data_IF_843795512925
#
_entry.id   IF_843795512925
#
_cell.length_a   1.000
_cell.length_b   1.000
_cell.length_c   1.000
_cell.angle_alpha   90.00
_cell.angle_beta   90.00
_cell.angle_gamma   90.00
#
_symmetry.space_group_name_H-M   'P 1'
#
loop_
_entity.id
_entity.type
_entity.pdbx_description
1 polymer ?
#
# COMPACT_ATOMS: atom_id res chain seq x y z
N UNK A 1 -2.77 9.39 -12.67
CA UNK A 1 -2.20 8.17 -11.40
C UNK A 1 -3.62 7.50 -10.93
N UNK A 2 -3.89 6.35 -11.28
CA UNK A 2 -4.71 5.69 -10.23
C UNK A 2 -4.31 5.06 -8.69
N UNK A 3 -5.94 4.17 -8.10
CA UNK A 3 -5.38 3.51 -7.73
C UNK A 3 -6.24 2.51 -7.21
N UNK A 4 -5.84 1.04 -7.44
CA UNK A 4 -6.36 -0.52 -7.41
C UNK A 4 -6.38 -0.86 -5.95
N UNK A 5 -7.41 -1.10 -4.85
CA UNK A 5 -7.46 -2.22 -3.71
C UNK A 5 -6.85 -3.49 -4.17
N UNK A 6 -6.12 -4.24 -3.39
CA UNK A 6 -5.60 -5.08 -3.71
C UNK A 6 -7.26 -5.95 -3.74
N UNK A 7 -7.74 -6.40 -2.63
CA UNK A 7 -9.10 -6.76 -2.24
C UNK A 7 -10.41 -6.18 -3.37
N UNK A 8 -11.49 -7.07 -3.59
CA UNK A 8 -12.82 -6.23 -3.85
C UNK A 8 -13.37 -6.52 -2.77
N UNK A 9 -14.60 -5.93 -2.87
CA UNK A 9 -15.92 -6.03 -1.73
C UNK A 9 -16.86 -6.83 -1.81
N UNK A 10 -17.08 -8.36 -0.57
CA UNK A 10 -17.66 -9.13 -0.73
C UNK A 10 -19.12 -8.51 -1.73
N UNK A 11 -19.94 -7.96 -1.41
CA UNK A 11 -21.05 -7.26 -1.74
C UNK A 11 -20.77 -6.65 -3.29
N UNK A 12 -20.20 -7.18 -4.20
CA UNK A 12 -19.47 -6.61 -5.71
C UNK A 12 -20.49 -7.12 -6.46
N UNK A 13 -20.58 -6.75 -7.88
CA UNK A 13 -20.67 -7.27 -9.17
C UNK A 13 -19.54 -8.04 -9.02
N UNK A 14 -18.65 -7.96 -9.24
CA UNK A 14 -17.33 -8.71 -9.75
C UNK A 14 -17.67 -10.32 -8.60
N UNK A 15 -17.70 -10.04 -7.42
CA UNK A 15 -17.62 -11.54 -6.79
C UNK A 15 -18.81 -12.22 -7.06
N UNK A 16 -20.47 -11.39 -7.14
CA UNK A 16 -21.40 -12.20 -7.35
C UNK A 16 -21.51 -12.40 -9.10
N UNK A 17 -20.72 -11.97 -10.27
CA UNK A 17 -20.62 -12.80 -11.30
C UNK A 17 -19.65 -14.12 -11.62
N UNK A 18 -18.19 -13.88 -10.67
CA UNK A 18 -16.93 -14.08 -10.97
C UNK A 18 -16.53 -15.14 -9.55
N UNK A 19 -17.82 -15.80 -8.77
CA UNK A 19 -17.85 -16.50 -7.98
C UNK A 19 -16.52 -17.42 -7.42
N UNK A 20 -16.11 -17.95 -9.31
CA UNK A 20 -15.09 -18.96 -9.72
C UNK A 20 -13.59 -18.44 -8.88
N UNK A 21 -13.63 -17.25 -9.34
CA UNK A 21 -12.48 -16.42 -9.11
C UNK A 21 -11.66 -16.12 -7.21
N UNK A 22 -13.19 -16.66 -6.50
CA UNK A 22 -12.85 -16.39 -5.58
C UNK A 22 -13.12 -17.72 -4.22
N UNK A 23 -12.18 -17.02 -2.96
CA UNK A 23 -12.87 -18.62 -2.17
C UNK A 23 -13.84 -18.15 -1.53
N UNK A 24 -15.02 -19.02 -2.02
CA UNK A 24 -16.61 -18.96 -1.51
C UNK A 24 -16.90 -20.86 -1.72
N UNK A 25 -17.44 -20.69 -0.38
CA UNK A 25 -18.15 -22.04 -0.30
C UNK A 25 -19.48 -21.82 -1.44
N UNK A 26 -20.45 -23.64 -1.59
CA UNK A 26 -21.30 -23.53 -2.67
C UNK A 26 -22.58 -22.59 -2.74
N UNK A 27 -22.54 -22.20 -1.66
CA UNK A 27 -23.84 -20.61 -1.47
C UNK A 27 -23.04 -19.74 -1.45
N UNK A 28 -21.72 -19.58 -2.03
CA UNK A 28 -21.50 -18.26 -2.29
C UNK A 28 -20.98 -17.75 -0.32
N UNK A 29 -20.62 -18.35 0.11
CA UNK A 29 -20.48 -17.61 1.66
C UNK A 29 -18.65 -17.61 1.44
N UNK A 30 -17.90 -16.28 2.46
CA UNK A 30 -16.81 -16.54 2.40
C UNK A 30 -16.42 -17.41 3.95
N UNK A 31 -15.28 -18.59 3.31
CA UNK A 31 -14.89 -19.36 4.54
C UNK A 31 -13.99 -18.62 5.20
N UNK A 32 -12.71 -17.92 4.40
CA UNK A 32 -11.94 -16.94 4.85
C UNK A 32 -12.01 -15.16 4.51
N UNK A 33 -11.40 -14.47 5.19
CA UNK A 33 -11.65 -13.17 4.79
C UNK A 33 -10.07 -12.58 5.12
N UNK A 34 -9.96 -11.10 4.20
CA UNK A 34 -8.68 -10.51 4.20
C UNK A 34 -8.63 -10.22 5.48
N UNK A 35 -7.60 -9.57 5.72
CA UNK A 35 -6.72 -8.69 6.45
C UNK A 35 -5.43 -8.63 7.00
N UNK A 36 -4.83 -7.98 8.00
CA UNK A 36 -3.10 -8.15 8.49
C UNK A 36 -3.79 -8.46 9.73
N UNK A 37 -2.42 -9.29 10.26
CA UNK A 37 -2.15 -9.69 11.32
C UNK A 37 -1.50 -8.18 12.31
N UNK A 38 -1.51 -8.56 13.85
CA UNK A 38 -1.14 -7.71 14.66
C UNK A 38 0.34 -6.81 14.26
N UNK A 39 0.21 -5.70 14.67
CA UNK A 39 1.55 -5.28 14.08
C UNK A 39 1.83 -4.23 15.65
N UNK A 40 2.68 -3.37 15.46
CA UNK A 40 2.73 -2.10 16.23
C UNK A 40 2.13 -1.10 16.01
N UNK A 41 1.33 -0.77 15.51
CA UNK A 41 0.14 -0.42 15.54
C UNK A 41 -1.10 -0.32 15.72
N UNK A 42 -1.39 -1.54 15.60
CA UNK A 42 -2.67 -2.45 15.92
C UNK A 42 -2.26 -3.79 16.64
N UNK A 43 -2.45 -3.62 17.91
CA UNK A 43 -2.34 -4.82 19.02
C UNK A 43 -3.54 -5.97 18.23
N UNK A 44 -4.50 -6.21 17.82
CA UNK A 44 -5.33 -6.97 16.94
C UNK A 44 -5.39 -7.50 15.67
N UNK A 45 -4.59 -6.41 15.07
CA UNK A 45 -4.36 -5.90 13.40
C UNK A 45 -5.69 -5.65 13.06
N UNK A 46 -5.69 -5.92 11.87
CA UNK A 46 -7.13 -5.11 10.97
C UNK A 46 -7.95 -6.47 10.50
N UNK A 47 -9.34 -6.94 10.85
CA UNK A 47 -10.67 -7.15 9.92
C UNK A 47 -10.79 -6.53 9.02
N UNK A 48 -10.81 -6.63 7.37
CA UNK A 48 -11.24 -6.12 6.55
C UNK A 48 -12.04 -6.76 5.87
N UNK A 49 -12.19 -8.14 6.33
CA UNK A 49 -13.79 -9.13 5.46
C UNK A 49 -13.83 -9.04 3.92
N UNK A 50 -12.85 -8.52 2.97
CA UNK A 50 -12.81 -9.05 1.49
C UNK A 50 -12.84 -10.33 1.51
N UNK A 51 -13.38 -11.00 0.37
CA UNK A 51 -12.82 -12.37 -0.10
C UNK A 51 -11.73 -12.49 -0.70
N UNK A 52 -10.88 -13.83 -0.19
CA UNK A 52 -9.69 -14.14 -1.19
C UNK A 52 -9.65 -14.51 -2.63
N UNK A 53 -8.62 -14.55 -3.31
CA UNK A 53 -8.85 -15.24 -4.33
C UNK A 53 -8.79 -16.65 -4.56
N UNK A 54 -9.08 -17.02 -5.35
CA UNK A 54 -8.70 -18.29 -5.67
C UNK A 54 -7.87 -18.66 -6.53
N UNK A 55 -6.45 -18.24 -5.75
CA UNK A 55 -4.75 -18.35 -7.06
C UNK A 55 -4.91 -19.49 -7.72
N UNK A 56 -5.07 -20.66 -7.13
CA UNK A 56 -4.91 -21.56 -7.96
C UNK A 56 -5.70 -21.92 -8.96
N UNK A 57 -7.29 -21.21 -9.09
CA UNK A 57 -8.23 -21.36 -10.45
C UNK A 57 -7.65 -20.42 -11.10
N UNK A 58 -7.49 -18.92 -10.66
CA UNK A 58 -7.04 -17.86 -11.33
C UNK A 58 -5.60 -18.65 -12.21
N UNK A 59 -4.57 -19.29 -11.75
CA UNK A 59 -3.17 -19.72 -12.18
C UNK A 59 -3.82 -20.80 -13.43
N UNK A 60 -4.94 -21.60 -13.07
CA UNK A 60 -5.41 -22.27 -14.65
C UNK A 60 -6.07 -21.62 -15.48
N UNK A 61 -6.58 -20.46 -15.09
CA UNK A 61 -6.95 -19.83 -16.69
C UNK A 61 -6.26 -18.84 -17.22
N UNK A 62 -5.29 -18.59 -16.25
CA UNK A 62 -3.54 -17.66 -17.06
C UNK A 62 -3.76 -16.39 -16.40
N UNK A 63 -4.92 -15.98 -15.30
CA UNK A 63 -5.21 -15.08 -14.49
C UNK A 63 -6.07 -14.07 -15.46
N UNK A 64 -6.99 -14.69 -15.97
CA UNK A 64 -7.73 -13.77 -16.76
C UNK A 64 -8.42 -12.49 -16.25
N UNK A 65 -9.26 -13.18 -14.86
CA UNK A 65 -9.36 -12.40 -14.28
C UNK A 65 -9.04 -10.47 -14.00
N UNK A 66 -7.52 -10.82 -13.35
CA UNK A 66 -6.77 -10.00 -13.17
C UNK A 66 -5.97 -9.13 -14.48
N UNK A 67 -6.30 -9.93 -15.36
CA UNK A 67 -6.37 -8.95 -16.76
C UNK A 67 -7.03 -8.39 -17.46
N UNK A 68 -8.81 -8.70 -17.01
CA UNK A 68 -9.46 -7.68 -17.51
C UNK A 68 -9.98 -6.88 -16.15
N UNK A 69 -9.11 -6.92 -15.01
CA UNK A 69 -9.28 -5.83 -14.22
C UNK A 69 -8.01 -4.82 -14.55
N UNK A 70 -6.93 -5.20 -14.66
CA UNK A 70 -6.06 -4.28 -15.06
C UNK A 70 -6.62 -3.77 -16.85
N UNK A 71 -6.73 -3.94 -17.59
CA UNK A 71 -7.30 -3.52 -18.84
C UNK A 71 -8.38 -2.70 -19.00
N UNK A 72 -8.98 -2.89 -17.73
CA UNK A 72 -10.30 -1.81 -17.26
C UNK A 72 -9.88 -0.71 -16.84
N UNK A 73 -8.58 -0.90 -15.87
CA UNK A 73 -7.96 0.33 -15.17
C UNK A 73 -6.92 1.23 -16.13
N UNK A 74 -6.52 0.34 -16.84
CA UNK A 74 -5.16 1.37 -18.19
C UNK A 74 -6.56 2.17 -19.20
N UNK A 75 -7.44 1.53 -18.89
CA UNK A 75 -8.50 3.20 -19.92
C UNK A 75 -8.80 4.19 -19.20
N UNK A 76 -8.53 4.56 -18.37
CA UNK A 76 -8.62 5.52 -16.95
C UNK A 76 -7.58 6.24 -16.65
N UNK A 77 -6.86 5.56 -16.37
CA UNK A 77 -5.68 6.01 -16.16
C UNK A 77 -3.89 5.28 -16.71
N UNK A 78 -3.00 6.59 -16.68
CA UNK A 78 -1.72 6.41 -17.53
C UNK A 78 -0.90 5.40 -16.04
N UNK A 79 -0.86 5.12 -15.35
CA UNK A 79 -0.29 4.73 -13.86
C UNK A 79 -1.16 4.49 -13.12
N UNK A 80 -0.91 3.04 -12.59
CA UNK A 80 -1.58 2.93 -11.39
C UNK A 80 -1.14 1.61 -10.13
N UNK A 81 -1.35 2.55 -9.16
CA UNK A 81 -0.67 2.09 -7.97
C UNK A 81 -1.85 0.64 -7.47
N UNK A 82 -1.24 -0.24 -7.07
CA UNK A 82 -1.78 -1.48 -6.61
C UNK A 82 -1.78 -1.61 -4.72
N UNK A 83 -2.48 -0.93 -4.28
CA UNK A 83 -2.34 -0.43 -3.11
C UNK A 83 -1.97 -2.40 -2.34
N UNK A 84 -1.76 -2.59 -0.94
CA UNK A 84 -1.60 -3.62 -0.51
C UNK A 84 -0.83 -4.78 -1.61
N UNK A 85 0.11 -4.19 -1.76
CA UNK A 85 1.07 -5.06 -3.01
C UNK A 85 1.56 -6.10 -2.88
N UNK A 86 1.83 -6.14 -0.86
CA UNK A 86 2.31 -7.59 -0.38
C UNK A 86 1.60 -8.67 -0.39
N UNK A 87 0.40 -8.30 -0.50
CA UNK A 87 -0.83 -9.33 -0.42
C UNK A 87 -0.52 -10.39 -1.69
N UNK A 88 -0.01 -9.81 -3.01
CA UNK A 88 0.84 -10.87 -3.93
C UNK A 88 1.61 -11.56 -3.73
N UNK A 89 2.45 -11.31 -2.69
CA UNK A 89 3.66 -12.36 -2.72
C UNK A 89 2.86 -13.19 -1.08
N UNK A 90 2.46 -12.84 -0.17
CA UNK A 90 1.63 -13.84 1.15
C UNK A 90 0.52 -12.67 0.97
N UNK A 91 -0.57 -12.99 1.65
CA UNK A 91 -1.41 -12.92 2.41
C UNK A 91 -2.06 -12.95 3.83
N UNK A 92 -2.45 -12.47 4.64
CA UNK A 92 -2.68 -13.11 5.50
C UNK A 92 -4.46 -13.02 5.95
N UNK A 93 -4.65 -14.65 5.84
CA UNK A 93 -6.23 -15.61 5.49
C UNK A 93 -6.78 -15.42 6.91
N UNK A 94 -7.51 -14.85 7.56
CA UNK A 94 -8.34 -15.33 8.71
C UNK A 94 -9.96 -15.99 8.70
N UNK A 95 -10.27 -16.66 9.42
CA UNK A 95 -11.48 -17.71 9.47
C UNK A 95 -12.66 -16.61 9.43
N UNK A 96 -13.40 -16.62 8.61
CA UNK A 96 -14.48 -15.97 8.49
C UNK A 96 -15.42 -15.29 9.89
N UNK A 97 -15.24 -16.44 10.48
CA UNK A 97 -16.11 -16.46 12.03
C UNK A 97 -15.55 -15.54 12.96
N UNK A 98 -14.04 -15.21 12.51
CA UNK A 98 -13.18 -14.73 13.83
C UNK A 98 -13.41 -13.13 13.86
N UNK A 99 -13.86 -12.82 15.35
CA UNK A 99 -14.22 -11.39 15.62
C UNK A 99 -12.77 -10.55 15.13
N UNK A 100 -11.83 -10.75 15.34
CA UNK A 100 -10.21 -10.12 14.95
C UNK A 100 -9.31 -10.68 14.18
N UNK A 101 -8.21 -10.56 13.54
CA UNK A 101 -7.16 -10.65 12.67
C UNK A 101 -6.28 -11.76 13.48
N UNK A 102 -6.25 -11.78 14.94
CA UNK A 102 -5.26 -12.27 15.63
C UNK A 102 -5.14 -13.88 15.14
N UNK A 103 -5.98 -14.47 14.80
CA UNK A 103 -5.73 -16.10 14.70
C UNK A 103 -5.58 -16.05 12.98
N UNK A 104 -5.72 -15.42 12.25
CA UNK A 104 -5.20 -15.65 10.69
C UNK A 104 -3.70 -16.91 10.24
N UNK A 105 -3.55 -16.70 9.22
CA UNK A 105 -1.91 -17.54 8.79
C UNK A 105 -2.12 -16.84 7.44
N UNK A 106 -0.25 -16.56 7.32
CA UNK A 106 0.06 -16.86 5.66
C UNK A 106 -0.11 -17.36 5.00
N UNK A 107 -0.48 -17.16 3.82
CA UNK A 107 -0.72 -17.93 2.63
C UNK A 107 0.51 -17.30 1.31
N UNK A 108 0.46 -18.07 0.58
CA UNK A 108 1.49 -17.46 -0.43
C UNK A 108 0.64 -17.23 -1.70
N UNK A 109 1.00 -16.07 -2.31
CA UNK A 109 0.10 -16.08 -3.25
C UNK A 109 1.04 -15.93 -5.19
N UNK A 110 0.33 -16.26 -6.01
CA UNK A 110 1.29 -16.43 -7.45
C UNK A 110 1.73 -15.43 -7.48
N UNK A 111 2.51 -14.43 -7.63
CA UNK A 111 2.51 -13.07 -7.57
C UNK A 111 3.09 -12.77 -8.64
N UNK A 112 4.56 -13.90 -8.56
CA UNK A 112 5.72 -14.02 -10.03
C UNK A 112 5.14 -14.37 -11.03
N UNK A 113 4.15 -15.10 -11.22
CA UNK A 113 3.10 -15.71 -12.56
C UNK A 113 2.08 -14.61 -12.58
N UNK A 114 1.50 -14.04 -11.82
CA UNK A 114 0.12 -13.25 -12.66
C UNK A 114 1.20 -11.66 -12.92
N UNK A 115 2.30 -11.31 -12.69
CA UNK A 115 2.80 -10.59 -13.50
C UNK A 115 3.82 -10.48 -14.11
N UNK A 116 4.60 -11.99 -14.40
CA UNK A 116 4.39 -12.82 -16.30
C UNK A 116 3.48 -12.52 -16.76
N UNK A 117 2.67 -12.83 -16.64
CA UNK A 117 1.16 -12.98 -17.39
C UNK A 117 0.53 -11.66 -17.57
N UNK A 118 0.69 -10.97 -16.94
CA UNK A 118 0.61 -9.17 -17.14
C UNK A 118 1.46 -8.71 -18.04
N UNK A 119 2.31 -8.66 -18.07
CA UNK A 119 3.47 -8.54 -18.75
C UNK A 119 3.43 -9.06 -20.25
N UNK A 120 3.34 -10.84 -20.00
CA UNK A 120 3.02 -10.83 -21.58
C UNK A 120 1.72 -9.99 -22.43
N UNK A 121 0.58 -9.73 -21.31
CA UNK A 121 -0.56 -9.21 -22.42
C UNK A 121 -0.22 -7.98 -22.33
N UNK A 122 0.36 -7.13 -21.84
CA UNK A 122 0.16 -5.74 -21.91
C UNK A 122 1.49 -4.99 -22.35
N UNK A 123 2.32 -5.62 -22.04
CA UNK A 123 4.51 -5.68 -22.61
C UNK A 123 4.13 -4.60 -21.27
N UNK A 124 4.41 -3.54 -21.59
CA UNK A 124 4.90 -2.54 -20.17
C UNK A 124 4.00 -2.29 -19.39
N UNK A 125 4.40 -2.11 -17.93
CA UNK A 125 3.24 -2.61 -16.48
C UNK A 125 3.70 -1.02 -16.03
N UNK A 126 2.63 0.03 -16.26
CA UNK A 126 2.94 0.86 -15.71
C UNK A 126 2.00 1.10 -13.94
N UNK A 127 3.03 0.57 -13.18
CA UNK A 127 2.48 0.15 -11.65
C UNK A 127 3.13 0.93 -10.65
N UNK A 128 2.72 0.86 -9.83
CA UNK A 128 3.31 1.64 -8.66
C UNK A 128 3.60 0.26 -7.32
N UNK A 129 4.08 -0.27 -6.68
CA UNK A 129 3.50 -0.90 -5.67
C UNK A 129 3.52 0.09 -4.59
N UNK A 130 2.56 -0.42 -3.61
CA UNK A 130 2.05 0.34 -2.27
C UNK A 130 2.80 -0.99 -1.27
N UNK A 131 4.23 -0.60 -0.88
CA UNK A 131 4.97 -1.34 -0.14
C UNK A 131 5.35 -0.92 1.04
N UNK A 132 4.31 -0.36 2.03
CA UNK A 132 4.05 0.46 3.20
C UNK A 132 4.15 -0.82 4.27
N UNK A 133 4.37 -0.66 5.45
CA UNK A 133 3.84 -1.46 6.41
C UNK A 133 5.78 -2.73 6.88
N UNK A 134 5.75 -3.50 7.51
CA UNK A 134 6.21 -4.70 7.70
C UNK A 134 6.19 -5.30 6.23
N UNK A 135 7.33 -5.35 5.82
CA UNK A 135 7.98 -5.84 4.29
C UNK A 135 9.09 -6.94 4.57
N UNK A 136 8.52 -7.94 3.78
CA UNK A 136 9.62 -9.29 3.83
C UNK A 136 10.68 -8.91 2.54
N UNK A 137 12.29 -9.50 3.14
CA UNK A 137 13.10 -9.27 1.49
C UNK A 137 12.19 -10.17 -0.09
N UNK A 138 11.11 -11.12 0.40
CA UNK A 138 10.39 -11.41 -0.54
C UNK A 138 9.43 -10.44 -1.29
N UNK A 139 8.86 -9.46 -0.48
CA UNK A 139 8.14 -9.04 -1.36
C UNK A 139 9.08 -7.72 -2.23
N UNK A 140 10.06 -7.18 -1.75
CA UNK A 140 11.13 -6.51 -1.69
C UNK A 140 11.78 -7.30 -3.41
N UNK A 141 11.88 -8.48 -3.41
CA UNK A 141 12.07 -9.31 -4.60
C UNK A 141 10.94 -9.13 -5.73
N UNK A 142 9.64 -9.16 -5.42
CA UNK A 142 8.75 -9.55 -6.41
C UNK A 142 8.72 -8.51 -6.90
N UNK A 143 8.67 -7.05 -6.14
CA UNK A 143 8.89 -5.46 -6.42
C UNK A 143 9.74 -5.45 -7.31
N UNK A 144 11.34 -5.80 -7.27
CA UNK A 144 12.00 -5.35 -7.72
C UNK A 144 12.58 -6.33 -9.03
N UNK A 145 12.39 -7.35 -9.14
CA UNK A 145 11.89 -8.06 -9.89
C UNK A 145 11.12 -8.11 -11.05
N UNK A 146 10.16 -7.31 -10.88
CA UNK A 146 8.97 -6.58 -12.21
C UNK A 146 9.96 -5.07 -12.02
N UNK A 147 10.99 -4.35 -11.79
CA UNK A 147 10.80 -3.33 -11.94
C UNK A 147 9.88 -2.59 -11.33
N UNK A 148 9.17 -2.46 -10.44
CA UNK A 148 8.00 -1.82 -10.02
C UNK A 148 8.57 -0.63 -8.88
N UNK A 149 8.54 0.35 -9.01
CA UNK A 149 8.68 1.56 -8.01
C UNK A 149 7.69 1.58 -6.34
N UNK A 150 8.36 1.08 -5.40
CA UNK A 150 7.75 1.07 -4.21
C UNK A 150 7.37 2.42 -3.86
N UNK A 151 6.89 2.67 -2.70
CA UNK A 151 6.23 4.19 -2.16
C UNK A 151 7.47 4.36 -0.82
N UNK A 152 7.84 5.67 -0.64
CA UNK A 152 8.66 6.49 0.33
C UNK A 152 7.89 7.80 1.40
N UNK A 153 7.57 7.09 2.11
CA UNK A 153 6.78 8.27 2.85
C UNK A 153 7.40 9.24 4.46
N UNK A 154 7.61 10.51 4.05
CA UNK A 154 8.65 11.25 4.63
C UNK A 154 8.07 10.99 6.61
N UNK A 155 6.52 11.01 6.22
CA UNK A 155 5.42 10.46 8.05
C UNK A 155 6.19 9.50 8.93
N UNK A 156 7.17 8.31 8.11
CA UNK A 156 7.97 7.56 8.84
C UNK A 156 9.14 7.23 9.03
N UNK A 157 10.24 8.56 8.24
CA UNK A 157 11.31 8.62 7.93
C UNK A 157 11.99 8.96 9.58
N UNK A 158 11.70 9.78 10.37
CA UNK A 158 11.71 10.56 11.39
C UNK A 158 12.22 9.51 12.91
N UNK A 159 11.04 8.77 12.98
CA UNK A 159 11.29 7.39 13.73
C UNK A 159 12.90 6.02 14.08
N UNK A 160 12.79 5.91 14.58
CA UNK A 160 14.33 5.16 14.62
C UNK A 160 15.47 5.53 14.10
N UNK A 161 16.71 4.92 13.43
CA UNK A 161 17.87 5.11 12.82
C UNK A 161 18.01 5.30 11.34
N UNK A 162 19.55 5.61 11.31
CA UNK A 162 19.55 6.25 10.20
C UNK A 162 19.70 5.19 9.01
N UNK A 163 19.27 3.98 9.60
CA UNK A 163 18.85 2.65 8.59
C UNK A 163 17.60 3.15 8.16
N UNK A 164 16.63 3.90 8.84
CA UNK A 164 15.32 4.12 8.45
C UNK A 164 14.77 4.19 7.18
N UNK A 165 14.12 3.23 6.22
CA UNK A 165 14.23 3.63 4.59
C UNK A 165 13.17 4.36 4.14
N UNK A 166 12.34 5.01 5.01
CA UNK A 166 11.55 6.34 4.78
C UNK A 166 12.48 7.88 4.46
N UNK A 167 14.11 7.46 4.75
CA UNK A 167 14.77 8.83 5.02
C UNK A 167 15.11 8.95 3.87
N UNK A 168 15.35 10.32 3.59
CA UNK A 168 15.95 11.02 2.18
C UNK A 168 16.86 10.23 1.38
N UNK A 169 18.35 10.34 2.27
CA UNK A 169 19.75 9.60 1.74
C UNK A 169 19.56 7.84 1.61
N UNK A 170 18.14 7.42 1.89
CA UNK A 170 17.92 5.94 1.84
C UNK A 170 16.87 5.53 0.50
N UNK A 171 16.70 6.76 -0.51
CA UNK A 171 15.58 7.19 -0.92
C UNK A 171 16.51 6.23 -2.49
N UNK A 172 15.42 5.66 -3.28
CA UNK A 172 16.20 4.90 -4.42
C UNK A 172 15.46 5.62 -5.76
N UNK A 173 15.94 5.81 -7.03
CA UNK A 173 15.66 6.19 -8.25
C UNK A 173 14.49 5.64 -8.57
N UNK A 174 13.87 4.10 -8.68
CA UNK A 174 12.61 3.68 -8.51
C UNK A 174 11.92 3.41 -7.79
N UNK A 175 11.44 5.03 -7.15
CA UNK A 175 9.99 5.31 -6.05
C UNK A 175 9.37 6.36 -6.16
N UNK A 176 8.06 5.97 -5.60
CA UNK A 176 7.36 7.16 -5.28
C UNK A 176 7.83 8.04 -3.99
N UNK A 177 8.18 9.32 -4.19
CA UNK A 177 7.99 10.00 -2.47
C UNK A 177 6.83 10.61 -2.40
N UNK A 178 6.40 10.69 -1.19
CA UNK A 178 5.71 11.43 -0.66
C UNK A 178 5.58 11.89 0.82
N UNK A 179 4.57 13.27 0.82
CA UNK A 179 4.68 13.65 2.83
C UNK A 179 4.05 12.32 3.38
N UNK A 180 2.87 12.80 3.05
CA UNK A 180 2.35 11.67 3.82
C UNK A 180 0.87 10.87 2.52
N UNK A 181 0.58 10.02 2.81
CA UNK A 181 -0.43 9.65 2.02
C UNK A 181 -2.25 9.99 2.20
N UNK A 182 -3.28 9.42 1.92
CA UNK A 182 -4.72 9.33 2.37
C UNK A 182 -5.18 9.24 3.31
N UNK A 183 -4.11 8.22 3.94
CA UNK A 183 -4.47 7.56 5.17
C UNK A 183 -3.87 8.20 6.37
N UNK A 184 -2.73 9.09 6.13
CA UNK A 184 -2.12 9.80 7.35
C UNK A 184 -3.11 10.63 7.42
N UNK A 185 -2.37 11.30 8.47
CA UNK A 185 -2.67 12.62 9.08
C UNK A 185 -2.43 14.02 8.16
N UNK A 186 -2.47 15.47 7.86
CA UNK A 186 -1.91 16.02 7.10
C UNK A 186 -0.70 16.57 7.75
N UNK A 187 0.01 17.32 7.11
CA UNK A 187 1.98 17.21 7.76
C UNK A 187 1.44 18.32 8.56
N UNK A 188 0.50 19.07 8.66
CA UNK A 188 0.42 19.76 10.22
C UNK A 188 -0.08 19.10 11.26
N UNK A 189 -0.78 18.33 10.91
CA UNK A 189 -1.45 17.19 11.86
C UNK A 189 -0.45 16.71 12.64
N UNK A 190 -0.02 15.70 11.96
CA UNK A 190 1.34 14.72 12.07
C UNK A 190 2.09 15.34 12.72
N UNK A 191 2.87 16.32 12.35
CA UNK A 191 3.70 17.44 13.39
C UNK A 191 3.77 17.63 14.67
N UNK A 192 2.05 18.04 14.67
CA UNK A 192 1.44 18.68 16.30
C UNK A 192 1.45 17.43 17.60
N UNK A 193 1.85 16.04 16.86
CA UNK A 193 1.60 14.82 17.60
C UNK A 193 2.79 14.52 17.50
N UNK A 194 3.63 14.76 17.18
CA UNK A 194 5.02 14.20 17.05
C UNK A 194 5.94 14.01 18.51
N UNK A 195 6.60 13.50 19.46
CA UNK A 195 6.90 13.34 20.59
C UNK A 195 8.11 13.91 20.09
N UNK A 196 9.07 14.87 21.45
CA UNK A 196 9.73 15.50 21.61
C UNK A 196 11.26 14.85 20.78
N UNK A 197 11.29 13.95 20.88
CA UNK A 197 12.28 13.20 20.54
C UNK A 197 12.32 12.90 18.83
N UNK A 198 11.20 12.41 17.94
CA UNK A 198 10.93 12.56 16.90
C UNK A 198 11.21 13.57 15.97
N UNK A 199 10.38 14.72 17.35
CA UNK A 199 10.50 16.13 16.30
C UNK A 199 12.37 16.64 16.24
N UNK A 200 13.02 16.51 16.90
CA UNK A 200 14.22 17.03 17.30
C UNK A 200 15.15 16.05 16.32
N UNK A 201 14.85 15.33 16.00
CA UNK A 201 15.27 14.41 14.79
C UNK A 201 15.09 14.55 13.74
N UNK A 202 14.08 15.11 13.59
CA UNK A 202 13.35 16.03 12.29
C UNK A 202 14.41 17.47 11.84
N UNK A 203 14.16 17.89 12.76
CA UNK A 203 14.99 18.80 12.50
C UNK A 203 16.91 18.52 12.67
N UNK A 204 17.29 18.10 13.11
CA UNK A 204 18.57 17.88 13.24
C UNK A 204 19.11 16.89 11.69
N UNK A 205 18.11 16.50 11.25
CA UNK A 205 18.59 15.73 9.92
C UNK A 205 17.97 16.74 8.68
N UNK A 206 17.00 17.59 8.83
CA UNK A 206 16.47 18.73 7.66
C UNK A 206 17.04 20.26 7.63
N UNK A 207 17.40 19.69 9.11
CA UNK A 207 17.58 21.64 9.78
C UNK A 207 16.21 22.23 10.07
N UNK A 208 16.28 23.65 10.34
CA UNK A 208 15.09 24.52 10.28
C UNK A 208 14.68 24.32 11.28
N UNK A 209 13.52 24.50 11.02
CA UNK A 209 12.60 25.07 12.60
C UNK A 209 10.82 24.85 12.41
N UNK A 210 9.90 24.98 13.40
CA UNK A 210 8.75 24.86 13.35
C UNK A 210 7.71 25.69 12.33
N UNK A 211 8.35 26.73 12.35
CA UNK A 211 8.10 27.78 11.78
C UNK A 211 8.12 27.51 10.31
N UNK A 212 8.51 26.63 9.76
CA UNK A 212 8.45 26.23 8.26
C UNK A 212 8.23 24.86 7.58
N UNK A 213 7.33 24.30 8.85
CA UNK A 213 6.40 23.18 8.24
C UNK A 213 4.66 23.68 8.08
N UNK A 214 4.35 22.80 6.97
CA UNK A 214 5.13 21.85 6.37
C UNK A 214 5.66 22.06 5.12
N UNK A 215 6.28 22.81 4.67
CA UNK A 215 7.12 23.38 3.45
C UNK A 215 8.52 22.60 3.69
N UNK A 216 9.22 22.84 4.90
CA UNK A 216 10.39 21.46 4.82
C UNK A 216 9.73 19.88 4.36
N UNK A 217 8.92 19.78 4.75
CA UNK A 217 8.64 18.09 4.07
C UNK A 217 8.37 18.36 2.21
N UNK A 218 7.47 19.22 1.88
CA UNK A 218 7.17 19.30 0.76
C UNK A 218 8.66 19.47 0.27
N UNK A 219 9.64 20.52 0.60
CA UNK A 219 10.78 20.78 0.03
C UNK A 219 11.51 19.34 -0.56
N UNK A 220 11.81 18.94 0.94
CA UNK A 220 12.52 17.65 1.13
C UNK A 220 11.80 16.42 0.00
N UNK A 221 10.78 16.06 -0.40
CA UNK A 221 9.99 15.24 -1.39
C UNK A 221 10.22 15.68 -2.90
N UNK A 222 10.44 16.92 -2.71
CA UNK A 222 10.71 17.56 -4.39
C UNK A 222 12.10 17.41 -4.74
N UNK A 223 13.36 17.45 -3.42
CA UNK A 223 15.00 17.36 -3.62
C UNK A 223 14.92 15.71 -3.69
N UNK A 224 13.94 14.98 -3.42
CA UNK A 224 14.13 13.55 -3.55
C UNK A 224 14.78 13.40 -4.57
N UNK A 225 15.83 11.92 -4.86
CA UNK A 225 16.29 11.39 -5.86
C UNK A 225 14.79 10.47 -6.37
N UNK A 226 13.81 9.81 -5.76
CA UNK A 226 12.50 9.21 -6.32
C UNK A 226 12.25 9.58 -7.72
N UNK A 227 11.60 9.07 -8.85
CA UNK A 227 11.61 9.69 -10.12
C UNK A 227 10.16 10.31 -9.85
N UNK A 228 9.23 10.17 -8.86
CA UNK A 228 8.16 10.74 -8.67
C UNK A 228 8.20 11.41 -7.44
N UNK A 229 7.56 12.62 -7.53
CA UNK A 229 7.27 13.07 -6.09
C UNK A 229 5.90 13.50 -5.93
N UNK A 230 5.06 13.20 -5.00
CA UNK A 230 2.98 13.38 -4.58
C UNK A 230 3.45 14.13 -3.54
N UNK A 231 2.63 15.29 -3.45
CA UNK A 231 2.03 15.93 -2.24
C UNK A 231 0.35 16.19 -2.05
N UNK A 232 -0.10 15.92 -1.15
CA UNK A 232 -1.39 15.98 -0.90
C UNK A 232 -1.87 17.78 -0.99
N UNK A 233 -3.22 17.76 -1.15
CA UNK A 233 -3.15 19.15 -1.07
C UNK A 233 -3.23 19.80 -0.04
N UNK A 234 -3.90 18.86 1.50
CA UNK A 234 -3.80 19.85 2.64
C UNK A 234 -2.10 20.27 2.66
N UNK A 235 -1.46 19.65 2.57
CA UNK A 235 -0.02 19.94 2.31
C UNK A 235 0.90 21.05 2.19
N UNK A 236 0.34 21.23 0.82
CA UNK A 236 -0.05 22.71 -0.09
C UNK A 236 -0.61 23.89 0.49
N UNK A 237 -1.83 22.94 1.39
CA UNK A 237 -2.79 24.64 1.39
C UNK A 237 -2.48 24.74 3.44
N UNK A 238 -1.52 24.00 3.39
CA UNK A 238 -1.28 24.40 4.91
C UNK A 238 -2.13 23.83 6.35
N UNK A 239 -2.57 22.95 5.86
CA UNK A 239 -4.61 22.48 6.99
C UNK A 239 -3.95 21.67 7.80
N UNK A 240 -4.92 21.96 8.53
CA UNK A 240 -4.89 20.42 9.97
C UNK A 240 -5.41 19.35 9.85
N UNK A 241 -5.55 19.07 11.27
CA UNK A 241 -6.21 17.72 11.36
C UNK A 241 -7.34 17.07 11.12
N UNK A 242 -8.12 18.58 11.35
CA UNK A 242 -9.75 18.63 10.39
C UNK A 242 -9.65 18.00 8.88
N UNK A 243 -8.46 18.30 8.20
CA UNK A 243 -8.65 17.83 6.89
C UNK A 243 -8.25 16.57 6.80
N UNK A 244 -7.66 16.00 7.47
CA UNK A 244 -7.36 14.55 7.31
C UNK A 244 -8.55 13.67 6.54
N UNK A 245 -8.34 12.60 5.50
CA UNK A 245 -8.56 12.37 4.31
C UNK A 245 -9.70 11.03 5.01
N UNK A 246 -8.44 10.02 5.76
CA UNK A 246 -8.85 8.81 5.90
C UNK A 246 -8.96 9.00 7.41
N UNK A 247 -8.86 7.82 8.32
CA UNK A 247 -8.25 7.49 9.81
C UNK A 247 -8.63 5.65 9.34
N UNK A 248 -6.91 5.17 9.23
CA UNK A 248 -7.50 3.53 9.63
C UNK A 248 -7.33 3.33 10.84
N UNK A 249 -8.50 2.08 10.94
CA UNK A 249 -9.40 1.75 12.02
C UNK A 249 -10.94 1.75 12.42
#
# INVERSE_FOLDING_TARGET
FGDIPLFVGYDSADVWARRDAFQLDQEGRREVVAGVPPDYFSATGQLWGNPHYAWDKMRADGFAWWKERIRTQFTQFDLLRIDHFRGLEAYWEIPATAETAVNGCWRQAPGHELFEALQDEFGRLPLVAEDLGIITPEVEALRDSHGLPGMKVLHFAFGGGADNPYLPHNHVINAVAYTGTHDNDTTMGWFQQLDESTRAHLFDYLGGGPEQMPDLLVRTVFASVARLAVIPMQDLLELGSEDRMNRPG
#
